data_IF_616834222130
#
_entry.id   IF_616834222130
#
_cell.length_a   1.000
_cell.length_b   1.000
_cell.length_c   1.000
_cell.angle_alpha   90.00
_cell.angle_beta   90.00
_cell.angle_gamma   90.00
#
_symmetry.space_group_name_H-M   'P 1'
#
loop_
_entity.id
_entity.type
_entity.pdbx_description
1 polymer ?
#
# COMPACT_ATOMS: atom_id res chain seq x y z
N UNK A 1 11.44 -7.81 10.02
CA UNK A 1 10.39 -7.76 9.26
C UNK A 1 8.89 -8.22 9.74
N UNK A 2 8.02 -7.39 9.85
CA UNK A 2 7.05 -7.69 10.27
C UNK A 2 6.07 -8.73 9.05
N UNK A 3 5.54 -10.05 9.57
CA UNK A 3 4.80 -11.06 8.98
C UNK A 3 3.98 -10.30 7.28
N UNK A 4 3.27 -9.22 7.74
CA UNK A 4 2.53 -8.53 6.95
C UNK A 4 3.46 -8.06 5.77
N UNK A 5 4.61 -6.98 6.00
CA UNK A 5 5.30 -6.60 5.33
C UNK A 5 6.21 -7.51 4.16
N UNK A 6 6.21 -8.75 4.52
CA UNK A 6 7.11 -9.75 4.02
C UNK A 6 5.68 -10.19 2.38
N UNK A 7 5.22 -10.43 3.36
CA UNK A 7 3.53 -11.09 2.69
C UNK A 7 2.78 -10.15 1.25
N UNK A 8 3.19 -9.02 1.68
CA UNK A 8 2.86 -7.56 0.61
C UNK A 8 4.60 -7.65 -0.82
N UNK A 9 5.33 -7.65 -0.15
CA UNK A 9 6.09 -7.57 -1.42
C UNK A 9 6.65 -8.64 -1.70
N UNK A 10 6.54 -9.69 -1.50
CA UNK A 10 6.28 -10.99 -1.89
C UNK A 10 5.31 -11.03 -3.24
N UNK A 11 3.78 -10.70 -2.70
CA UNK A 11 2.62 -10.54 -4.03
C UNK A 11 3.10 -10.13 -4.98
N UNK A 12 3.23 -10.88 -6.27
CA UNK A 12 3.48 -10.79 -7.70
C UNK A 12 2.26 -9.46 -7.80
N UNK A 13 1.13 -9.83 -8.02
CA UNK A 13 -0.07 -9.28 -8.39
C UNK A 13 -0.31 -7.51 -8.10
N UNK A 14 0.53 -6.82 -7.32
CA UNK A 14 0.80 -5.70 -6.90
C UNK A 14 1.36 -5.44 -7.75
N UNK A 15 1.65 -3.97 -8.10
CA UNK A 15 2.70 -2.83 -8.46
C UNK A 15 3.41 -2.60 -7.52
N UNK A 16 4.79 -1.89 -7.53
CA UNK A 16 5.68 -1.83 -6.56
C UNK A 16 4.78 -0.46 -5.83
N UNK A 17 4.34 0.60 -6.38
CA UNK A 17 3.52 1.73 -5.61
C UNK A 17 2.19 1.14 -4.80
N UNK A 18 1.71 -0.19 -5.31
CA UNK A 18 0.52 -0.20 -4.55
C UNK A 18 0.84 -1.07 -3.35
N UNK A 19 1.98 -1.94 -3.27
CA UNK A 19 3.24 -1.97 -2.23
C UNK A 19 3.67 -1.18 -1.23
N UNK A 20 4.11 0.00 -1.83
CA UNK A 20 4.62 0.80 -1.15
C UNK A 20 3.63 1.63 -0.04
N UNK A 21 2.33 1.98 -1.02
CA UNK A 21 0.89 2.64 -0.34
C UNK A 21 0.53 1.58 0.87
N UNK A 22 0.58 0.40 0.59
CA UNK A 22 0.18 -0.55 2.20
C UNK A 22 1.10 -0.18 3.32
N UNK A 23 2.65 -0.54 2.85
CA UNK A 23 3.75 -0.77 3.56
C UNK A 23 3.33 0.75 4.38
N UNK A 24 3.39 2.14 3.76
CA UNK A 24 3.23 3.16 4.37
C UNK A 24 2.42 3.28 5.62
N UNK A 25 1.16 2.74 4.91
CA UNK A 25 -0.46 2.67 5.65
C UNK A 25 -0.40 1.62 6.70
N UNK A 26 -0.22 0.41 7.38
CA UNK A 26 -0.17 -0.23 7.87
C UNK A 26 1.77 -0.78 8.43
N UNK A 27 2.42 -0.38 8.08
CA UNK A 27 3.69 -0.60 8.41
C UNK A 27 4.40 0.63 9.06
N UNK A 28 4.17 1.85 9.14
CA UNK A 28 4.43 3.20 8.98
C UNK A 28 3.43 4.23 9.98
N UNK A 29 2.41 3.40 9.98
CA UNK A 29 1.07 4.38 10.55
C UNK A 29 1.08 5.94 9.50
N UNK A 30 1.40 5.46 8.28
CA UNK A 30 1.05 7.06 7.61
C UNK A 30 -0.45 7.15 7.13
N UNK A 31 -0.94 8.24 7.04
CA UNK A 31 -2.19 8.62 6.75
C UNK A 31 -2.58 8.66 5.02
N UNK A 32 -3.77 8.47 4.60
CA UNK A 32 -3.27 8.83 3.12
C UNK A 32 -2.89 10.32 2.71
N UNK A 33 -3.19 11.30 3.26
CA UNK A 33 -2.92 12.57 3.11
C UNK A 33 -1.57 12.62 3.56
N UNK A 34 -0.35 11.64 4.33
CA UNK A 34 0.70 12.07 4.36
C UNK A 34 1.75 11.52 3.65
N UNK A 35 0.97 9.82 3.18
CA UNK A 35 1.11 8.78 1.82
C UNK A 35 1.64 9.99 0.33
N UNK A 36 0.11 11.09 0.58
CA UNK A 36 0.05 11.16 -0.47
C UNK A 36 1.63 12.79 -0.60
N UNK A 37 1.82 13.14 0.32
CA UNK A 37 2.93 14.22 0.48
C UNK A 37 3.99 13.69 0.22
N UNK A 38 4.46 12.43 0.91
CA UNK A 38 5.72 11.25 0.84
C UNK A 38 5.73 11.05 -0.85
N UNK A 39 4.92 10.64 -1.46
CA UNK A 39 4.96 10.32 -2.74
C UNK A 39 4.40 11.11 -4.18
N UNK A 40 4.27 12.52 -3.42
CA UNK A 40 3.84 13.59 -4.54
C UNK A 40 2.94 13.71 -5.69
N UNK A 41 1.89 12.97 -4.80
CA UNK A 41 0.75 13.13 -5.68
C UNK A 41 -0.93 13.25 -4.88
N UNK A 42 -2.00 13.26 -5.47
CA UNK A 42 -2.67 13.49 -4.95
C UNK A 42 -3.77 12.76 -3.95
N UNK A 43 -3.90 12.56 -2.52
CA UNK A 43 -4.83 11.40 -1.76
C UNK A 43 -5.77 11.24 -2.68
N UNK A 44 -6.18 11.25 -3.78
CA UNK A 44 -7.60 10.52 -4.34
C UNK A 44 -6.46 9.68 -5.17
N UNK A 45 -5.42 9.93 -5.71
CA UNK A 45 -4.78 8.42 -6.34
C UNK A 45 -4.25 7.48 -5.58
N UNK A 46 -3.77 7.84 -3.98
CA UNK A 46 -3.04 6.68 -2.99
C UNK A 46 -4.53 5.91 -2.80
N UNK A 47 -5.47 6.76 -2.50
CA UNK A 47 -6.94 6.55 -1.93
C UNK A 47 -7.53 5.06 -3.10
N UNK A 48 -7.17 5.61 -4.38
CA UNK A 48 -6.98 4.26 -5.21
C UNK A 48 -6.42 3.09 -5.61
N UNK A 49 -5.26 3.66 -5.27
CA UNK A 49 -4.18 2.30 -5.25
C UNK A 49 -4.38 1.48 -4.03
N UNK A 50 -4.38 2.23 -2.84
CA UNK A 50 -4.77 1.42 -1.66
C UNK A 50 -5.80 0.28 -1.92
N UNK A 51 -7.39 1.40 -2.39
CA UNK A 51 -8.51 0.22 -2.84
C UNK A 51 -7.92 -1.04 -3.36
N UNK A 52 -7.36 -0.62 -4.70
CA UNK A 52 -6.80 -1.87 -5.19
C UNK A 52 -5.73 -2.97 -4.67
N UNK A 53 -4.84 -2.55 -4.35
CA UNK A 53 -4.14 -3.41 -3.07
C UNK A 53 -4.64 -3.92 -2.24
N UNK A 54 -5.74 -3.54 -1.82
CA UNK A 54 -6.76 -4.41 -0.35
C UNK A 54 -7.61 -5.15 -1.48
N UNK A 55 -7.67 -4.97 -2.53
CA UNK A 55 -8.50 -6.28 -3.17
C UNK A 55 -7.47 -6.94 -3.61
N UNK A 56 -6.54 -7.00 -3.84
CA UNK A 56 -5.36 -8.10 -3.87
C UNK A 56 -5.00 -8.32 -2.61
N UNK A 57 -4.85 -8.13 -1.34
CA UNK A 57 -4.43 -8.84 -0.44
C UNK A 57 -5.36 -9.27 -0.10
N UNK A 58 -6.82 -9.41 -0.09
CA UNK A 58 -8.11 -10.07 0.02
C UNK A 58 -8.10 -11.45 -0.45
N UNK A 59 -7.19 -11.65 -1.85
CA UNK A 59 -7.34 -13.00 -2.45
C UNK A 59 -6.07 -13.80 -1.72
N UNK A 60 -5.23 -12.56 -1.13
CA UNK A 60 -4.19 -13.79 -0.57
C UNK A 60 -4.63 -14.31 0.90
N UNK A 61 -4.63 -13.12 1.51
CA UNK A 61 -5.27 -13.74 3.15
C UNK A 61 -5.94 -15.36 2.91
#
# INVERSE_FOLDING_TARGET
>A
MNELKKKILETKKMSEKEKQVLILYYCDDLTLKEIANVLDVSESRISQLHTKAIQQLRYIL
#
